data_IF_640553916308
#
_entry.id   IF_640553916308
#
_cell.length_a   1.000
_cell.length_b   1.000
_cell.length_c   1.000
_cell.angle_alpha   90.00
_cell.angle_beta   90.00
_cell.angle_gamma   90.00
#
_symmetry.space_group_name_H-M   'P 1'
#
loop_
_entity.id
_entity.type
_entity.pdbx_description
1 polymer ?
#
# COMPACT_ATOMS: atom_id res chain seq x y z
N UNK A 1 13.02 3.03 -7.16
CA UNK A 1 13.47 2.19 -7.82
C UNK A 1 12.07 1.14 -8.63
N UNK A 2 11.61 1.58 -9.23
CA UNK A 2 9.73 1.14 -9.60
C UNK A 2 10.19 1.09 -11.06
N UNK A 3 8.94 0.58 -11.21
CA UNK A 3 8.68 0.20 -13.18
C UNK A 3 6.92 0.87 -13.38
N UNK A 4 7.81 1.94 -14.19
CA UNK A 4 6.57 2.86 -14.01
C UNK A 4 6.23 2.63 -15.48
N UNK A 5 6.55 2.00 -16.60
CA UNK A 5 5.92 1.71 -17.89
C UNK A 5 5.67 0.59 -18.37
N UNK A 6 5.84 -0.65 -17.33
CA UNK A 6 5.93 -1.68 -17.38
C UNK A 6 6.70 -2.38 -18.42
N UNK A 7 7.78 -1.88 -18.31
CA UNK A 7 8.63 -2.67 -19.43
C UNK A 7 9.71 -3.61 -18.58
N UNK A 8 9.44 -4.09 -17.64
CA UNK A 8 10.44 -4.66 -16.69
C UNK A 8 11.86 -3.71 -16.26
N UNK A 9 12.30 -2.63 -17.12
CA UNK A 9 13.44 -2.00 -16.14
C UNK A 9 13.27 -1.31 -15.34
N UNK A 10 14.21 -0.66 -14.58
CA UNK A 10 13.84 0.02 -13.31
C UNK A 10 14.03 1.51 -13.61
N UNK A 11 13.20 2.05 -13.23
CA UNK A 11 12.92 4.01 -13.51
C UNK A 11 13.34 4.22 -12.26
N UNK A 12 13.29 5.52 -12.31
CA UNK A 12 13.19 6.30 -10.99
C UNK A 12 12.28 7.39 -11.05
N UNK A 13 11.70 7.92 -10.52
CA UNK A 13 10.47 9.20 -10.25
C UNK A 13 10.40 9.88 -9.03
N UNK A 14 10.21 11.04 -9.38
CA UNK A 14 10.64 11.91 -8.55
C UNK A 14 9.10 13.24 -8.27
N UNK A 15 8.43 13.37 -7.23
CA UNK A 15 8.03 14.98 -7.15
C UNK A 15 8.69 16.51 -7.23
N UNK A 16 7.87 17.13 -7.94
CA UNK A 16 8.43 18.37 -8.61
C UNK A 16 7.43 19.39 -8.55
N UNK A 17 7.81 20.42 -8.27
CA UNK A 17 7.00 21.92 -7.96
C UNK A 17 6.90 21.63 -6.93
N UNK A 18 5.76 22.68 -6.11
CA UNK A 18 5.31 23.06 -4.87
C UNK A 18 4.42 21.80 -4.25
N UNK A 19 4.27 21.64 -2.92
CA UNK A 19 3.40 20.95 -2.03
C UNK A 19 1.74 21.04 -2.25
N UNK A 20 1.17 21.03 -3.13
CA UNK A 20 -0.35 21.60 -3.17
C UNK A 20 -0.93 22.73 -4.05
N UNK A 21 -0.29 22.73 -5.46
CA UNK A 21 -1.16 23.48 -5.84
C UNK A 21 -0.75 23.06 -7.79
N UNK A 22 -1.23 24.76 -8.61
CA UNK A 22 -0.89 24.74 -10.15
C UNK A 22 0.89 24.50 -10.14
N UNK A 23 1.41 23.55 -10.98
CA UNK A 23 2.84 23.32 -11.20
C UNK A 23 3.42 22.26 -10.65
N UNK A 24 2.42 21.40 -9.83
CA UNK A 24 3.35 19.96 -9.00
C UNK A 24 2.90 19.12 -9.95
N UNK A 25 3.91 18.57 -10.28
CA UNK A 25 4.07 16.84 -11.22
C UNK A 25 4.68 15.48 -10.72
N UNK A 26 4.97 14.68 -11.34
CA UNK A 26 5.32 13.43 -11.26
C UNK A 26 6.65 14.07 -12.72
N UNK A 27 8.18 13.84 -11.95
CA UNK A 27 8.66 13.69 -13.36
C UNK A 27 9.42 11.89 -13.38
N UNK A 28 9.58 11.35 -14.40
CA UNK A 28 10.31 9.84 -14.11
C UNK A 28 11.65 10.13 -15.27
N UNK A 29 12.33 9.37 -14.90
CA UNK A 29 13.61 9.42 -15.62
C UNK A 29 13.15 7.23 -15.80
N UNK A 30 13.25 7.38 -17.14
CA UNK A 30 12.71 6.09 -18.10
C UNK A 30 14.14 5.51 -18.19
N UNK A 31 14.18 4.39 -17.72
CA UNK A 31 15.06 3.87 -18.22
C UNK A 31 14.69 2.24 -19.49
N UNK A 32 15.51 2.99 -20.83
CA UNK A 32 15.82 1.58 -21.68
C UNK A 32 16.58 0.28 -21.40
N UNK A 33 17.51 0.28 -20.37
CA UNK A 33 18.18 -0.65 -19.80
C UNK A 33 19.88 -0.30 -20.49
N UNK A 34 20.14 0.50 -21.75
CA UNK A 34 21.28 0.89 -22.05
C UNK A 34 21.41 2.73 -22.20
N UNK A 35 20.33 3.65 -21.94
CA UNK A 35 19.90 4.64 -21.88
C UNK A 35 19.00 4.88 -20.64
N UNK A 36 18.64 6.27 -21.01
CA UNK A 36 17.56 6.87 -20.48
C UNK A 36 16.75 8.37 -20.83
N UNK A 37 15.83 8.58 -20.42
CA UNK A 37 14.63 9.61 -21.15
C UNK A 37 14.29 10.53 -20.00
N UNK A 38 13.64 11.70 -20.16
CA UNK A 38 13.03 12.43 -18.60
C UNK A 38 11.94 12.23 -19.77
N UNK A 39 10.41 11.78 -18.77
CA UNK A 39 9.24 11.92 -19.19
C UNK A 39 8.08 12.84 -18.41
N UNK A 40 7.92 13.67 -18.26
CA UNK A 40 6.54 13.98 -17.53
C UNK A 40 5.58 13.62 -17.74
N UNK A 41 5.04 13.43 -16.27
CA UNK A 41 4.24 12.06 -16.34
C UNK A 41 2.94 12.91 -16.13
N UNK A 42 2.70 14.19 -16.27
CA UNK A 42 1.56 15.08 -15.61
C UNK A 42 1.30 15.79 -14.80
N UNK A 43 0.41 16.35 -14.30
CA UNK A 43 0.18 17.09 -12.91
C UNK A 43 -0.67 16.31 -11.86
N UNK A 44 0.10 16.64 -10.77
CA UNK A 44 -0.31 15.91 -9.51
C UNK A 44 -0.78 17.02 -8.55
N UNK A 45 -1.70 17.44 -8.57
CA UNK A 45 -2.53 19.11 -8.07
C UNK A 45 -2.10 18.68 -6.46
N UNK A 46 -2.07 18.03 -5.64
CA UNK A 46 -2.00 17.41 -4.33
C UNK A 46 -1.03 16.22 -4.31
N UNK A 47 0.14 16.54 -3.04
CA UNK A 47 1.03 14.89 -3.43
C UNK A 47 0.52 14.48 -1.97
N UNK A 48 -0.41 14.61 -1.38
CA UNK A 48 -0.65 13.87 -0.20
C UNK A 48 0.33 13.93 1.17
N UNK A 49 -0.38 13.52 2.27
CA UNK A 49 0.68 13.20 3.16
C UNK A 49 1.88 12.59 3.14
N UNK A 50 3.03 13.14 3.34
CA UNK A 50 4.18 12.95 3.29
C UNK A 50 4.94 10.85 3.97
N UNK A 51 3.77 10.92 4.55
CA UNK A 51 4.25 9.76 5.51
C UNK A 51 3.14 8.70 4.71
N UNK A 52 2.01 8.88 3.71
CA UNK A 52 1.40 8.03 3.32
C UNK A 52 1.03 8.03 1.78
N UNK A 53 2.38 7.94 0.93
CA UNK A 53 2.53 7.94 -0.29
C UNK A 53 3.11 6.71 -0.50
N UNK A 54 3.10 6.06 -2.05
CA UNK A 54 3.17 4.90 -2.51
C UNK A 54 3.30 4.28 -3.73
N UNK A 55 4.32 3.72 -3.61
CA UNK A 55 4.49 3.86 -5.55
C UNK A 55 4.45 1.82 -6.03
N UNK A 56 3.15 1.54 -6.46
CA UNK A 56 2.77 0.41 -6.21
C UNK A 56 1.87 0.03 -7.35
N UNK A 57 1.65 -0.96 -7.77
CA UNK A 57 0.33 -1.32 -8.98
C UNK A 57 -0.90 -1.60 -8.18
N UNK A 58 -1.34 -0.11 -8.14
CA UNK A 58 -2.99 -0.16 -7.63
C UNK A 58 -3.63 -1.40 -8.57
N UNK A 59 -3.91 -0.89 -9.96
CA UNK A 59 -4.99 -1.38 -10.78
C UNK A 59 -4.31 -2.85 -11.77
N UNK A 60 -3.18 -3.53 -11.30
CA UNK A 60 -3.12 -4.54 -11.60
C UNK A 60 -2.30 -4.79 -12.97
N UNK A 61 -2.39 -3.80 -13.98
CA UNK A 61 -1.23 -3.49 -14.84
C UNK A 61 -0.50 -3.66 -15.58
N UNK A 62 0.46 -4.31 -14.48
CA UNK A 62 1.74 -4.19 -14.39
C UNK A 62 2.24 -3.18 -14.37
N UNK A 63 2.20 -2.04 -14.26
CA UNK A 63 2.69 -0.49 -14.14
C UNK A 63 2.96 -0.26 -12.82
N UNK A 64 3.86 0.65 -12.55
CA UNK A 64 3.70 1.36 -11.05
C UNK A 64 2.71 3.05 -11.29
N UNK A 65 1.59 2.63 -10.30
CA UNK A 65 1.43 3.86 -9.87
C UNK A 65 1.88 4.64 -8.69
N UNK A 66 0.91 5.80 -8.93
CA UNK A 66 1.42 6.87 -7.52
C UNK A 66 0.38 6.87 -6.58
N UNK A 67 0.24 6.33 -5.40
CA UNK A 67 -1.00 6.31 -5.00
C UNK A 67 -0.37 6.89 -3.17
N UNK A 68 -1.40 7.92 -2.45
CA UNK A 68 -1.26 8.89 -1.80
C UNK A 68 -2.50 9.15 -0.69
N UNK A 69 -2.68 9.04 0.46
CA UNK A 69 -3.63 9.75 1.02
C UNK A 69 -3.80 11.38 0.80
N UNK A 70 -5.05 11.73 0.57
CA UNK A 70 -5.20 13.24 -0.19
C UNK A 70 -7.00 13.32 1.38
N UNK A 71 -6.76 14.63 1.31
CA UNK A 71 -8.05 15.31 1.98
C UNK A 71 -8.04 15.36 3.42
N UNK A 72 -8.44 14.86 4.36
CA UNK A 72 -8.49 15.54 4.98
C UNK A 72 -7.59 14.07 6.18
N UNK A 73 -6.51 14.16 7.13
CA UNK A 73 -5.75 13.53 7.80
C UNK A 73 -6.14 12.40 8.26
N UNK A 74 -7.49 12.60 8.55
CA UNK A 74 -8.09 11.09 8.83
C UNK A 74 -9.67 11.40 8.60
N UNK A 75 -10.51 10.22 9.35
CA UNK A 75 -12.24 10.44 9.04
C UNK A 75 -12.82 10.30 7.91
N UNK A 76 -14.09 11.39 7.93
CA UNK A 76 -14.88 11.52 6.97
C UNK A 76 -13.98 12.69 6.01
N UNK A 77 -13.90 12.44 4.87
CA UNK A 77 -13.29 13.10 3.66
C UNK A 77 -11.90 12.58 3.78
N UNK A 78 -11.31 11.82 3.99
CA UNK A 78 -10.07 11.24 3.99
C UNK A 78 -10.25 10.20 2.71
N UNK A 79 -9.58 10.19 1.64
CA UNK A 79 -9.25 9.13 0.67
C UNK A 79 -8.05 8.74 -0.09
N UNK A 80 -7.94 7.77 -0.58
CA UNK A 80 -6.92 7.40 -1.38
C UNK A 80 -6.89 8.10 -2.67
N UNK A 81 -6.04 8.39 -3.41
CA UNK A 81 -5.81 8.65 -4.60
C UNK A 81 -4.85 8.57 -5.55
N UNK A 82 -5.10 7.77 -6.51
CA UNK A 82 -3.99 7.22 -7.48
C UNK A 82 -3.82 7.35 -8.73
N UNK A 83 -1.88 7.88 -9.04
CA UNK A 83 -1.99 8.30 -10.56
C UNK A 83 -1.55 7.28 -11.16
N UNK A 84 -2.43 6.55 -12.23
CA UNK A 84 -2.37 5.30 -12.98
C UNK A 84 -1.26 5.62 -13.73
N UNK A 85 -0.71 5.21 -13.81
CA UNK A 85 0.46 4.84 -15.02
C UNK A 85 0.18 4.39 -16.63
N UNK A 86 0.87 5.64 -17.19
CA UNK A 86 0.40 4.84 -18.56
C UNK A 86 1.51 5.21 -19.43
N UNK A 87 1.79 4.99 -20.84
CA UNK A 87 2.51 5.80 -22.13
C UNK A 87 2.56 6.78 -21.75
N UNK A 88 1.72 7.56 -21.91
CA UNK A 88 1.46 9.06 -21.89
C UNK A 88 1.68 10.01 -20.35
N UNK A 89 1.87 9.53 -19.74
CA UNK A 89 1.65 10.37 -18.31
C UNK A 89 0.69 8.99 -17.68
N UNK A 90 -0.18 10.23 -16.66
CA UNK A 90 -0.21 9.17 -15.40
C UNK A 90 -1.85 10.04 -15.77
N UNK A 91 -3.05 8.87 -15.10
CA UNK A 91 -4.56 9.33 -14.75
C UNK A 91 -4.70 9.52 -13.17
N UNK A 92 -5.04 10.49 -12.51
CA UNK A 92 -5.31 11.24 -11.29
C UNK A 92 -7.00 10.27 -11.07
N UNK A 93 -6.79 9.39 -9.94
CA UNK A 93 -8.27 8.66 -9.98
C UNK A 93 -8.34 8.31 -8.47
N UNK A 94 -9.66 8.87 -7.70
CA UNK A 94 -10.36 8.95 -6.37
C UNK A 94 -10.61 7.31 -6.30
N UNK A 95 -9.86 6.98 -5.55
CA UNK A 95 -9.83 5.35 -5.44
C UNK A 95 -11.07 4.59 -4.39
N UNK A 96 -11.13 6.17 -3.59
CA UNK A 96 -12.43 5.88 -2.61
C UNK A 96 -11.67 6.33 -1.03
N UNK A 97 -12.76 6.58 -0.05
CA UNK A 97 -12.64 7.02 1.18
C UNK A 97 -11.61 5.76 2.35
N UNK A 98 -10.77 6.73 2.96
CA UNK A 98 -10.05 5.77 3.43
C UNK A 98 -10.14 6.86 5.28
N UNK A 99 -11.10 6.23 6.17
CA UNK A 99 -11.09 7.02 7.53
C UNK A 99 -10.41 6.72 8.12
N UNK A 100 -10.06 5.73 8.82
CA UNK A 100 -8.93 4.95 9.20
C UNK A 100 -7.81 5.06 8.45
N UNK A 101 -6.96 5.56 8.77
CA UNK A 101 -5.15 5.35 7.99
C UNK A 101 -4.67 4.18 8.84
N UNK A 102 -5.07 3.48 9.80
CA UNK A 102 -4.24 2.88 10.78
C UNK A 102 -2.76 3.59 11.09
N UNK A 103 -2.41 2.32 12.17
CA UNK A 103 -1.04 2.77 12.56
C UNK A 103 0.48 3.44 11.81
N UNK A 104 1.26 4.15 11.86
CA UNK A 104 1.94 3.93 10.81
C UNK A 104 3.31 3.11 10.52
N UNK A 105 3.09 2.37 11.64
CA UNK A 105 4.20 1.29 11.62
C UNK A 105 3.33 -0.32 11.00
N UNK A 106 1.89 0.03 10.68
CA UNK A 106 1.29 -1.41 10.58
C UNK A 106 0.28 -0.73 9.42
N UNK A 107 1.26 -0.17 8.57
CA UNK A 107 0.66 -0.22 7.10
C UNK A 107 1.17 -0.94 6.27
N UNK A 108 0.86 -1.74 5.14
CA UNK A 108 1.14 -2.89 4.00
C UNK A 108 0.36 -2.14 2.93
N UNK A 109 1.25 -2.25 1.77
CA UNK A 109 0.57 -1.99 0.63
C UNK A 109 1.20 -3.54 -0.12
N UNK A 110 0.50 -4.09 -0.16
CA UNK A 110 0.66 -5.55 -0.39
C UNK A 110 -0.63 -6.12 -1.02
N UNK A 111 -0.39 -7.02 -2.33
CA UNK A 111 -1.57 -8.07 -2.73
C UNK A 111 -1.75 -8.99 -1.78
N UNK A 112 -3.70 -9.10 -1.32
CA UNK A 112 -3.52 -9.80 -0.14
C UNK A 112 -4.06 -10.92 -0.44
N UNK A 113 -5.10 -11.26 -1.75
CA UNK A 113 -5.76 -11.65 -1.92
C UNK A 113 -5.42 -12.57 -3.37
N UNK A 114 -4.19 -12.09 -3.63
CA UNK A 114 -3.14 -12.90 -4.66
C UNK A 114 -4.20 -12.93 -6.05
N UNK A 115 -5.06 -11.29 -6.20
CA UNK A 115 -5.32 -11.45 -7.74
C UNK A 115 -4.77 -10.25 -8.55
N UNK A 116 -3.58 -10.01 -8.05
CA UNK A 116 -2.31 -9.13 -9.19
C UNK A 116 -2.28 -7.71 -8.57
N UNK A 117 -3.18 -7.21 -8.02
CA UNK A 117 -3.50 -5.95 -7.42
C UNK A 117 -2.65 -5.92 -6.29
N UNK A 118 -2.34 -4.00 -6.04
CA UNK A 118 -1.65 -4.15 -4.46
C UNK A 118 -3.14 -3.70 -3.59
N UNK A 119 -3.22 -3.96 -2.41
CA UNK A 119 -4.28 -3.72 -1.40
C UNK A 119 -3.53 -2.93 -0.65
N UNK A 120 -4.57 -1.92 0.23
CA UNK A 120 -3.81 -1.54 1.28
C UNK A 120 -4.84 -1.92 2.43
N UNK A 121 -3.59 -2.85 3.32
CA UNK A 121 -4.12 -3.58 4.68
C UNK A 121 -3.42 -2.72 6.17
N UNK A 122 -4.13 -2.72 6.93
CA UNK A 122 -3.75 -1.84 8.36
C UNK A 122 -4.29 -2.60 9.18
N UNK A 123 -3.73 -2.12 10.04
CA UNK A 123 -4.09 -1.70 11.89
C UNK A 123 -5.21 -0.97 12.23
N UNK A 124 -6.25 -0.86 12.51
CA UNK A 124 -6.85 -0.43 13.19
C UNK A 124 -8.10 -1.04 14.44
N UNK A 125 -9.03 0.47 15.09
CA UNK A 125 -9.32 -0.41 16.25
C UNK A 125 -8.08 0.12 17.53
N UNK A 126 -8.14 -0.93 18.06
CA UNK A 126 -6.98 -1.31 19.29
C UNK A 126 -6.08 -1.17 18.60
N UNK A 127 -4.78 -0.81 19.19
CA UNK A 127 -3.04 -0.84 19.50
C UNK A 127 -2.72 -1.93 19.78
N UNK A 128 -3.33 -3.03 20.75
CA UNK A 128 -3.17 -4.13 21.16
C UNK A 128 -4.43 -4.62 22.00
N UNK A 129 -4.46 -6.09 22.28
CA UNK A 129 -5.94 -6.73 22.94
C UNK A 129 -7.10 -6.39 22.19
N UNK A 130 -8.03 -7.00 22.66
CA UNK A 130 -9.25 -7.20 22.28
C UNK A 130 -9.73 -5.60 21.46
N UNK A 131 -10.25 -6.18 20.19
CA UNK A 131 -10.80 -4.80 19.18
C UNK A 131 -9.30 -4.40 18.20
N UNK A 132 -8.74 -4.99 18.19
CA UNK A 132 -7.78 -4.92 17.63
C UNK A 132 -7.86 -5.22 16.44
N UNK A 133 -7.66 -4.57 14.66
CA UNK A 133 -8.32 -5.38 13.28
C UNK A 133 -7.41 -5.50 12.10
N UNK A 134 -7.21 -6.13 11.67
CA UNK A 134 -6.58 -6.25 10.47
C UNK A 134 -7.72 -6.04 9.21
N UNK A 135 -7.40 -4.25 8.58
CA UNK A 135 -8.69 -4.03 7.86
C UNK A 135 -7.96 -4.42 6.47
N UNK A 136 -8.45 -4.09 5.17
CA UNK A 136 -7.78 -4.23 3.87
C UNK A 136 -8.69 -2.98 3.06
N UNK A 137 -8.13 -2.09 2.10
CA UNK A 137 -9.08 -1.80 1.22
C UNK A 137 -7.90 -2.63 -0.37
N UNK A 138 -9.29 -3.54 -0.18
CA UNK A 138 -8.91 -4.30 -1.71
C UNK A 138 -9.32 -3.66 -2.82
N UNK A 139 -7.98 -3.41 -3.68
CA UNK A 139 -8.01 -2.98 -4.85
C UNK A 139 -9.19 -3.88 -5.72
N UNK A 140 -9.87 -2.70 -6.78
CA UNK A 140 -10.69 -3.59 -7.52
C UNK A 140 -10.25 -3.05 -9.25
N UNK A 141 -9.21 -2.63 -9.24
CA UNK A 141 -8.88 -1.94 -10.17
C UNK A 141 -8.54 0.07 -10.46
N UNK A 142 -9.86 0.52 -10.15
CA UNK A 142 -9.74 1.66 -10.10
C UNK A 142 -10.80 2.34 -8.71
N UNK A 143 -11.06 1.28 -7.91
CA UNK A 143 -11.93 1.92 -6.36
C UNK A 143 -11.35 0.46 -5.67
N UNK A 144 -11.51 1.25 -4.54
CA UNK A 144 -11.53 -0.17 -3.56
C UNK A 144 -12.63 -0.42 -2.72
N UNK A 145 -12.54 -2.28 -2.54
CA UNK A 145 -13.52 -2.81 -1.17
C UNK A 145 -13.15 -2.65 0.10
N UNK A 146 -13.68 -2.04 1.05
CA UNK A 146 -12.92 -2.59 2.67
C UNK A 146 -13.51 -3.80 2.98
N UNK A 147 -12.46 -4.41 4.03
CA UNK A 147 -12.54 -5.91 4.31
C UNK A 147 -11.86 -5.94 5.57
N UNK A 148 -12.44 -5.97 6.34
CA UNK A 148 -12.00 -6.78 7.66
C UNK A 148 -11.76 -8.11 7.43
N UNK A 149 -9.94 -8.28 7.44
CA UNK A 149 -9.49 -9.92 6.98
C UNK A 149 -9.44 -10.50 8.23
N UNK A 150 -9.56 -9.90 9.70
CA UNK A 150 -9.11 -10.61 10.81
C UNK A 150 -8.95 -9.86 12.02
N UNK A 151 -8.61 -10.05 13.28
CA UNK A 151 -8.65 -9.71 14.40
C UNK A 151 -7.26 -10.42 15.30
N UNK A 152 -6.39 -9.36 15.87
CA UNK A 152 -5.28 -10.17 16.45
C UNK A 152 -5.38 -9.17 17.90
N UNK A 153 -5.24 -9.90 18.85
CA UNK A 153 -4.70 -9.47 19.97
C UNK A 153 -3.47 -8.63 20.61
N UNK A 154 -2.58 -9.31 19.90
CA UNK A 154 -0.81 -8.83 20.20
C UNK A 154 -0.22 -8.75 18.23
N UNK A 155 0.07 -7.76 18.18
CA UNK A 155 0.57 -7.61 16.72
C UNK A 155 2.10 -8.27 16.61
N UNK A 156 2.27 -8.25 17.80
CA UNK A 156 3.82 -9.24 18.08
C UNK A 156 5.02 -7.70 17.53
N UNK A 157 6.36 -7.91 17.53
CA UNK A 157 7.18 -6.69 17.72
C UNK A 157 7.58 -6.42 16.07
N UNK A 158 7.64 -4.84 15.77
CA UNK A 158 7.82 -4.32 14.70
C UNK A 158 8.55 -5.18 13.53
N UNK A 159 9.93 -5.69 13.96
CA UNK A 159 10.61 -6.33 13.31
C UNK A 159 10.94 -7.65 13.24
N UNK A 160 9.58 -8.08 13.99
CA UNK A 160 8.97 -10.04 13.70
C UNK A 160 7.71 -10.07 13.42
N UNK A 161 7.36 -9.23 12.26
CA UNK A 161 6.14 -9.06 11.29
C UNK A 161 6.52 -9.71 10.14
N UNK A 162 5.63 -9.81 9.30
CA UNK A 162 5.96 -10.68 7.88
C UNK A 162 4.90 -10.58 7.33
N UNK A 163 4.48 -10.29 6.12
CA UNK A 163 3.28 -10.21 5.55
C UNK A 163 3.51 -11.05 4.02
N UNK A 164 3.28 -12.13 3.94
CA UNK A 164 3.66 -13.79 3.40
C UNK A 164 2.95 -15.00 3.08
N UNK A 165 3.17 -15.30 1.77
CA UNK A 165 2.36 -16.43 1.30
C UNK A 165 2.96 -17.82 2.31
N UNK A 166 2.15 -18.00 4.04
CA UNK A 166 2.79 -18.92 4.70
C UNK A 166 2.36 -20.22 4.60
N UNK A 167 1.32 -20.22 4.26
CA UNK A 167 0.56 -21.51 4.18
C UNK A 167 0.50 -22.28 2.66
N UNK A 168 0.77 -21.47 1.61
CA UNK A 168 1.18 -21.84 0.27
C UNK A 168 -0.29 -21.95 -0.70
N UNK A 169 -1.09 -21.17 -0.10
CA UNK A 169 -2.50 -21.13 -0.81
C UNK A 169 -2.80 -19.78 -1.94
N UNK A 170 -1.93 -19.20 -1.95
CA UNK A 170 -1.20 -18.16 -3.36
C UNK A 170 -2.10 -16.88 -2.63
N UNK A 171 -2.02 -16.38 -1.60
CA UNK A 171 -2.67 -15.50 -0.90
C UNK A 171 -1.87 -14.87 0.43
N UNK A 172 -1.64 -13.67 0.90
CA UNK A 172 -1.09 -12.91 1.61
C UNK A 172 -1.23 -12.96 3.22
N UNK A 173 0.02 -14.12 3.62
CA UNK A 173 -0.88 -14.04 5.28
C UNK A 173 -0.20 -13.21 6.37
N UNK A 174 -0.51 -12.79 7.19
CA UNK A 174 -0.10 -11.88 8.33
C UNK A 174 0.53 -12.80 9.43
N UNK A 175 1.89 -12.93 9.49
CA UNK A 175 2.47 -13.93 10.48
C UNK A 175 3.52 -12.96 11.30
N UNK A 176 3.70 -13.54 12.38
CA UNK A 176 4.19 -12.52 13.49
C UNK A 176 4.68 -13.19 14.80
N UNK A 177 6.05 -12.79 15.04
CA UNK A 177 6.49 -13.79 16.43
C UNK A 177 5.70 -12.80 17.69
N UNK A 178 5.48 -14.03 18.33
CA UNK A 178 4.81 -13.59 19.56
C UNK A 178 5.25 -14.57 20.96
N UNK A 179 5.54 -13.25 22.46
CA UNK A 179 6.04 -14.00 23.38
C UNK A 179 7.67 -13.28 23.61
N UNK A 180 8.06 -14.23 24.20
CA UNK A 180 9.33 -13.33 25.27
C UNK A 180 10.43 -12.79 24.04
N UNK A 181 11.14 -12.30 23.97
CA UNK A 181 12.37 -11.55 22.98
C UNK A 181 13.37 -12.40 23.12
N UNK A 182 13.68 -13.23 24.47
CA UNK A 182 15.12 -13.50 24.61
C UNK A 182 15.40 -15.42 24.46
N UNK A 183 14.72 -16.10 23.89
CA UNK A 183 15.36 -17.42 23.09
C UNK A 183 14.42 -18.35 24.03
N UNK A 184 14.03 -17.99 25.57
CA UNK A 184 13.09 -19.30 25.95
C UNK A 184 11.39 -18.88 25.63
N UNK A 185 10.00 -19.32 25.23
CA UNK A 185 9.22 -18.77 25.06
C UNK A 185 8.33 -17.96 23.91
N UNK A 186 9.35 -17.75 22.75
CA UNK A 186 8.67 -17.32 21.49
C UNK A 186 8.07 -18.26 20.33
N UNK A 187 7.07 -17.54 19.98
CA UNK A 187 6.08 -18.85 19.13
C UNK A 187 5.85 -17.86 17.88
N UNK A 188 6.00 -18.49 16.75
CA UNK A 188 5.37 -18.12 15.60
C UNK A 188 4.04 -18.19 15.32
N UNK A 189 2.83 -16.91 15.05
CA UNK A 189 1.40 -16.85 14.77
C UNK A 189 1.14 -16.69 13.95
N UNK A 190 0.32 -17.52 12.82
CA UNK A 190 0.03 -16.57 11.46
C UNK A 190 -1.50 -16.37 11.86
N UNK A 191 -1.94 -15.41 11.53
CA UNK A 191 -3.11 -15.08 10.84
C UNK A 191 -3.18 -14.68 9.42
N UNK A 192 -3.92 -15.48 8.66
CA UNK A 192 -4.46 -16.29 7.36
C UNK A 192 -5.08 -15.62 6.70
N UNK A 193 -4.95 -15.38 5.48
CA UNK A 193 -5.89 -14.74 4.64
C UNK A 193 -7.36 -15.86 4.86
N UNK A 194 -8.29 -15.48 5.39
CA UNK A 194 -9.73 -16.50 5.74
C UNK A 194 -9.72 -17.57 6.77
N UNK A 195 -8.39 -17.02 7.49
CA UNK A 195 -8.88 -17.93 9.02
C UNK A 195 -10.50 -17.70 9.31
N UNK A 196 -11.35 -18.70 9.46
CA UNK A 196 -12.26 -18.27 10.06
C UNK A 196 -12.15 -17.91 11.66
N UNK A 197 -12.72 -17.08 11.94
CA UNK A 197 -12.52 -16.88 13.50
C UNK A 197 -12.64 -17.86 14.23
N UNK A 198 -11.15 -18.22 14.91
CA UNK A 198 -10.52 -19.56 15.98
C UNK A 198 -10.64 -18.68 17.31
#
# INVERSE_FOLDING_TARGET
>A
MIDWNGDGKIDFCRAVGNTGGYGSYLQCTISTGDSSYEQNVGAIGDWGYSDRRWMIDWNGDGKTDFCRAVGNSSGYGSYLQCAFSSANGAVDVNVGEIQDWGYSDRRWMIDWDGDGKTDFCRATGNSSGPGSYLDCAMSTGTRRNLVRVGETQDWGYSDRRWMTDWNGDGKVDYVRAVGNTSGWGSWLLGSFANAPNG
#
